data_IF_539412876511
#
_entry.id   IF_539412876511
#
_cell.length_a   1.000
_cell.length_b   1.000
_cell.length_c   1.000
_cell.angle_alpha   90.00
_cell.angle_beta   90.00
_cell.angle_gamma   90.00
#
_symmetry.space_group_name_H-M   'P 1'
#
loop_
_entity.id
_entity.type
_entity.pdbx_description
1 polymer ?
#
# COMPACT_ATOMS: atom_id res chain seq x y z
N UNK A 1 8.78 -30.07 24.60
CA UNK A 1 8.43 -30.14 23.24
C UNK A 1 6.51 -29.65 22.56
N UNK A 2 6.50 -28.39 24.05
CA UNK A 2 5.48 -28.02 23.65
C UNK A 2 5.04 -26.54 23.85
N UNK A 3 6.75 -25.65 23.69
CA UNK A 3 6.85 -24.32 23.82
C UNK A 3 6.77 -24.11 22.40
N UNK A 4 7.30 -25.03 21.41
CA UNK A 4 7.86 -24.53 20.46
C UNK A 4 6.33 -24.39 19.02
N UNK A 5 5.09 -24.92 19.90
CA UNK A 5 3.89 -24.81 19.18
C UNK A 5 3.57 -23.60 19.50
N UNK A 6 3.07 -23.24 20.63
CA UNK A 6 2.51 -21.75 20.78
C UNK A 6 3.22 -20.82 19.69
N UNK A 7 4.47 -20.85 19.94
CA UNK A 7 5.62 -19.62 18.76
C UNK A 7 5.27 -19.93 17.55
N UNK A 8 5.08 -20.93 16.99
CA UNK A 8 4.61 -20.87 15.57
C UNK A 8 2.80 -20.52 15.59
N UNK A 9 2.13 -21.02 16.35
CA UNK A 9 0.74 -20.34 16.46
C UNK A 9 0.62 -18.82 16.77
N UNK A 10 0.97 -18.05 17.00
CA UNK A 10 1.56 -16.61 17.57
C UNK A 10 2.26 -15.97 16.21
N UNK A 11 3.23 -16.70 15.72
CA UNK A 11 3.67 -15.84 14.45
C UNK A 11 2.75 -16.54 13.10
N UNK A 12 2.28 -17.44 12.96
CA UNK A 12 1.44 -17.29 12.00
C UNK A 12 0.07 -16.42 12.24
N UNK A 13 -0.53 -15.61 13.35
CA UNK A 13 -1.67 -14.51 13.56
C UNK A 13 -1.36 -13.53 13.38
N UNK A 14 0.61 -13.52 13.85
CA UNK A 14 0.95 -11.54 13.36
C UNK A 14 1.08 -11.79 11.85
N UNK A 15 1.48 -12.38 11.05
CA UNK A 15 1.95 -12.91 10.06
C UNK A 15 0.68 -12.92 9.07
N UNK A 16 -0.01 -13.15 9.42
CA UNK A 16 -1.79 -13.07 8.91
C UNK A 16 -2.30 -11.40 8.79
N UNK A 17 -2.54 -11.18 10.13
CA UNK A 17 -2.45 -9.35 10.51
C UNK A 17 -1.42 -8.87 9.50
N UNK A 18 -0.56 -9.14 9.08
CA UNK A 18 0.80 -8.04 8.40
C UNK A 18 0.73 -8.07 6.94
N UNK A 19 -0.46 -9.06 6.57
CA UNK A 19 -0.65 -9.16 5.09
C UNK A 19 -2.17 -8.68 4.63
N UNK A 20 -2.50 -8.67 5.88
CA UNK A 20 -4.00 -8.27 5.85
C UNK A 20 -4.17 -6.48 6.16
N UNK A 21 -3.43 -6.25 7.40
CA UNK A 21 -3.12 -4.73 7.12
C UNK A 21 -3.40 -4.21 5.67
N UNK A 22 -3.78 -3.36 5.36
CA UNK A 22 -3.75 -2.56 4.18
C UNK A 22 -2.75 -1.48 4.29
N UNK A 23 -1.39 -1.60 4.34
CA UNK A 23 -0.13 -1.11 5.34
C UNK A 23 -0.02 0.24 4.29
N UNK A 24 -1.20 1.10 3.52
CA UNK A 24 -0.75 2.08 2.93
C UNK A 24 -2.67 2.57 2.72
N UNK A 25 -3.04 3.63 2.35
CA UNK A 25 -3.81 3.96 2.46
C UNK A 25 -4.37 3.33 1.16
N UNK A 26 -5.24 3.42 0.91
CA UNK A 26 -6.12 2.54 -0.49
C UNK A 26 -5.56 3.40 -1.39
N UNK A 27 -5.33 2.84 -2.67
CA UNK A 27 -4.71 3.09 -3.57
C UNK A 27 -5.47 4.05 -3.90
N UNK A 28 -4.90 5.50 -4.15
CA UNK A 28 -5.94 6.49 -4.21
C UNK A 28 -6.42 6.43 -5.74
N UNK A 29 -7.68 6.32 -6.00
CA UNK A 29 -8.36 6.64 -6.71
C UNK A 29 -7.47 7.57 -8.53
N UNK A 30 -6.87 8.68 -7.91
CA UNK A 30 -5.32 9.19 -8.13
C UNK A 30 -4.59 8.50 -8.22
N UNK A 31 -3.36 8.85 -9.02
CA UNK A 31 -1.98 8.93 -8.64
C UNK A 31 -1.00 9.56 -7.77
N UNK A 32 -0.46 9.18 -6.85
CA UNK A 32 0.16 10.14 -6.13
C UNK A 32 1.48 10.94 -6.88
N UNK A 33 1.80 11.59 -6.32
CA UNK A 33 3.36 12.63 -6.50
C UNK A 33 4.25 12.09 -7.27
N UNK A 34 4.98 12.51 -8.24
CA UNK A 34 6.00 11.71 -8.62
C UNK A 34 5.56 10.49 -9.43
N UNK A 35 4.71 9.86 -9.49
CA UNK A 35 3.96 9.36 -10.62
C UNK A 35 3.77 9.56 -12.17
N UNK A 36 3.46 8.91 -13.07
CA UNK A 36 3.70 9.15 -14.71
C UNK A 36 2.03 9.00 -14.90
N UNK A 37 1.89 9.99 -15.74
CA UNK A 37 0.41 10.49 -15.74
C UNK A 37 0.20 10.90 -16.92
N UNK A 38 -0.80 10.39 -17.71
CA UNK A 38 -1.27 10.71 -19.22
C UNK A 38 -2.19 12.04 -18.98
N UNK A 39 -3.28 11.85 -17.97
CA UNK A 39 -3.92 13.08 -18.25
C UNK A 39 -4.35 13.66 -16.95
N UNK A 40 -4.62 14.87 -16.18
CA UNK A 40 -4.47 15.82 -15.35
C UNK A 40 -5.45 14.85 -14.09
N UNK A 41 -6.41 14.36 -14.38
CA UNK A 41 -7.17 14.07 -13.26
C UNK A 41 -6.92 13.14 -13.02
N UNK A 42 -5.96 11.85 -13.50
CA UNK A 42 -5.32 11.02 -13.00
C UNK A 42 -4.63 11.47 -11.58
N UNK A 43 -4.07 12.68 -11.69
CA UNK A 43 -3.14 12.97 -10.25
C UNK A 43 -3.58 13.64 -8.77
N UNK A 44 -3.37 12.99 -8.00
CA UNK A 44 -4.32 13.77 -7.01
C UNK A 44 -4.14 15.01 -6.78
N UNK A 45 -2.97 15.86 -7.30
CA UNK A 45 -3.37 17.19 -7.45
C UNK A 45 -3.89 18.08 -9.06
N UNK A 46 -4.71 17.44 -9.39
CA UNK A 46 -5.04 17.68 -10.76
C UNK A 46 -4.13 18.55 -11.31
N UNK A 47 -2.90 17.86 -11.81
CA UNK A 47 -1.85 18.34 -12.84
C UNK A 47 -1.00 17.36 -12.38
N UNK A 48 -1.08 17.58 -14.51
CA UNK A 48 -0.27 16.59 -14.79
C UNK A 48 0.93 17.28 -15.63
N UNK A 49 2.28 17.21 -15.40
CA UNK A 49 3.42 18.46 -15.85
C UNK A 49 4.68 16.73 -16.45
N UNK A 50 4.87 17.43 -17.87
CA UNK A 50 5.99 16.50 -18.34
C UNK A 50 5.53 14.81 -18.07
N UNK A 51 4.52 14.66 -18.02
CA UNK A 51 4.15 13.44 -17.66
C UNK A 51 4.56 12.65 -16.44
N UNK A 52 4.92 13.48 -15.20
CA UNK A 52 4.40 13.61 -13.44
C UNK A 52 3.45 14.42 -12.95
N UNK A 53 3.12 13.73 -11.91
CA UNK A 53 2.10 14.30 -11.36
C UNK A 53 2.95 15.21 -10.06
N UNK A 54 2.44 15.85 -10.14
CA UNK A 54 2.74 17.15 -9.42
C UNK A 54 1.90 17.36 -8.20
#
# INVERSE_FOLDING_TARGET
MQFSKSAVVAAMAFAAVAVAAPGGPPPPACKPLLQSCAVNSECCGDLCLAGLCI
#
